data_IF_114186906653
#
_entry.id   IF_114186906653
#
_cell.length_a   1.000
_cell.length_b   1.000
_cell.length_c   1.000
_cell.angle_alpha   90.00
_cell.angle_beta   90.00
_cell.angle_gamma   90.00
#
_symmetry.space_group_name_H-M   'P 1'
#
loop_
_entity.id
_entity.type
_entity.pdbx_description
1 polymer ?
#
# COMPACT_ATOMS: atom_id res chain seq x y z
N UNK A 1 -12.69 5.14 4.14
CA UNK A 1 -10.99 5.16 3.36
C UNK A 1 -10.49 6.18 3.33
N UNK A 2 -9.59 7.13 3.37
CA UNK A 2 -9.05 8.37 2.95
C UNK A 2 -8.21 7.76 1.72
N UNK A 3 -7.98 8.95 0.74
CA UNK A 3 -7.18 9.18 -0.10
C UNK A 3 -6.37 10.31 0.05
N UNK A 4 -4.84 9.78 -0.31
CA UNK A 4 -3.60 10.78 -0.30
C UNK A 4 -2.94 10.87 -1.53
N UNK A 5 -3.15 12.31 -2.02
CA UNK A 5 -2.39 12.53 -2.84
C UNK A 5 -0.90 13.28 -2.78
N UNK A 6 -0.11 12.18 -2.77
CA UNK A 6 1.42 12.75 -1.98
C UNK A 6 2.47 13.29 -3.19
N UNK A 7 3.16 14.35 -2.86
CA UNK A 7 4.30 14.63 -3.78
C UNK A 7 5.37 14.34 -3.11
N UNK A 8 6.47 14.64 -3.54
CA UNK A 8 7.58 14.08 -3.02
C UNK A 8 8.33 14.86 -2.05
N UNK A 9 8.70 14.59 -1.01
CA UNK A 9 8.85 15.15 0.14
C UNK A 9 10.21 15.99 0.27
N UNK A 10 11.25 15.95 -1.23
CA UNK A 10 11.82 16.55 -1.34
C UNK A 10 11.88 18.48 -1.58
N UNK A 11 10.46 18.64 -2.11
CA UNK A 11 9.95 20.17 -2.26
C UNK A 11 10.46 20.50 -3.44
N UNK A 12 11.48 19.68 -4.41
CA UNK A 12 12.06 20.29 -5.33
C UNK A 12 11.69 18.94 -6.88
N UNK A 13 10.99 18.24 -6.57
CA UNK A 13 10.82 17.38 -7.25
C UNK A 13 9.59 17.76 -8.18
N UNK A 14 9.61 18.04 -9.72
CA UNK A 14 8.26 18.32 -10.13
C UNK A 14 7.70 16.54 -10.57
N UNK A 15 6.19 16.66 -10.48
CA UNK A 15 5.20 15.37 -10.56
C UNK A 15 4.62 16.06 -11.92
N UNK A 16 3.76 14.99 -12.69
CA UNK A 16 2.78 15.12 -13.68
C UNK A 16 1.35 14.86 -12.79
N UNK A 17 0.87 15.87 -13.39
CA UNK A 17 -1.13 15.81 -12.60
C UNK A 17 -1.54 14.32 -13.34
N UNK A 18 -2.37 13.56 -13.04
CA UNK A 18 -3.45 12.70 -13.74
C UNK A 18 -4.40 13.61 -14.85
N UNK A 19 -3.71 12.57 -16.01
CA UNK A 19 -5.18 13.29 -16.92
C UNK A 19 -6.01 12.31 -16.97
N UNK A 20 -7.80 13.36 -17.24
CA UNK A 20 -8.67 12.23 -17.39
C UNK A 20 -8.85 11.22 -18.23
N UNK A 21 -9.38 9.62 -17.53
CA UNK A 21 -9.29 8.85 -18.10
C UNK A 21 -8.19 7.63 -17.28
N UNK A 22 -6.88 8.46 -16.87
CA UNK A 22 -6.34 7.52 -16.47
C UNK A 22 -6.61 6.29 -15.37
N UNK A 23 -6.32 5.29 -15.41
CA UNK A 23 -6.17 4.52 -14.65
C UNK A 23 -5.09 3.15 -14.07
N UNK A 24 -5.48 2.82 -13.18
CA UNK A 24 -4.36 1.97 -12.72
C UNK A 24 -4.57 1.35 -11.78
N UNK A 25 -3.49 -0.01 -11.43
CA UNK A 25 -4.21 -1.17 -10.50
C UNK A 25 -2.42 -1.07 -9.08
N UNK A 26 -2.84 -1.13 -8.23
CA UNK A 26 -2.06 -1.17 -7.49
C UNK A 26 -2.27 -3.40 -6.90
N UNK A 27 -1.27 -3.47 -6.54
CA UNK A 27 -0.96 -5.51 -6.39
C UNK A 27 -1.86 -6.40 -7.44
N UNK A 28 -2.12 -7.40 -6.90
CA UNK A 28 -2.29 -8.38 -7.67
C UNK A 28 -3.58 -8.98 -6.64
N UNK A 29 -5.00 -9.13 -6.93
CA UNK A 29 -5.97 -9.67 -6.01
C UNK A 29 -5.44 -11.04 -6.68
N UNK A 30 -5.31 -11.83 -6.95
CA UNK A 30 -5.18 -13.19 -7.24
C UNK A 30 -3.37 -14.04 -6.44
N UNK A 31 -3.21 -13.06 -5.81
CA UNK A 31 -1.93 -13.79 -5.25
C UNK A 31 -2.57 -14.59 -3.92
N UNK A 32 -2.25 -15.52 -3.72
CA UNK A 32 -2.53 -16.55 -2.36
C UNK A 32 -0.77 -17.01 -1.35
N UNK A 33 0.03 -16.16 -1.73
CA UNK A 33 1.64 -16.10 -0.91
C UNK A 33 1.74 -14.88 -0.93
N UNK A 34 2.89 -14.74 -0.36
CA UNK A 34 3.89 -13.22 -0.37
C UNK A 34 4.63 -12.78 -2.01
N UNK A 35 5.08 -14.52 -2.48
CA UNK A 35 5.70 -14.17 -3.33
C UNK A 35 5.23 -13.18 -4.57
N UNK A 36 6.06 -12.15 -4.81
CA UNK A 36 5.69 -11.39 -6.18
C UNK A 36 4.40 -10.13 -5.30
N UNK A 37 4.49 -10.39 -4.48
CA UNK A 37 3.45 -9.17 -3.81
C UNK A 37 3.91 -7.79 -4.24
N UNK A 38 3.29 -7.29 -4.29
CA UNK A 38 3.67 -5.30 -4.32
C UNK A 38 4.13 -5.00 -2.66
N UNK A 39 5.22 -4.54 -2.61
CA UNK A 39 5.14 -3.61 -1.34
C UNK A 39 4.73 -2.38 -1.41
N UNK A 40 3.64 -2.19 -2.17
CA UNK A 40 2.63 -1.41 -1.73
C UNK A 40 1.46 -1.33 -0.68
N UNK A 41 1.29 -3.04 -0.66
CA UNK A 41 0.45 -2.93 0.29
C UNK A 41 0.81 -3.57 1.78
N UNK A 42 0.04 -3.07 2.51
CA UNK A 42 0.51 -3.56 4.30
C UNK A 42 -0.79 -3.36 5.29
N UNK A 43 -0.95 -3.72 6.28
CA UNK A 43 -1.66 -3.77 7.31
C UNK A 43 -1.25 -3.40 8.78
N UNK A 44 -1.49 -3.17 9.50
CA UNK A 44 -1.17 -2.33 10.81
C UNK A 44 -2.53 -3.49 11.73
N UNK A 45 -2.24 -3.77 12.84
CA UNK A 45 -2.81 -3.81 13.74
C UNK A 45 -2.82 -2.91 14.73
N UNK A 46 -4.10 -2.23 14.52
CA UNK A 46 -4.08 -0.89 15.27
C UNK A 46 -4.58 -1.18 16.94
N UNK A 47 -3.47 -0.77 17.98
CA UNK A 47 -3.55 -0.15 19.33
C UNK A 47 -4.99 0.77 19.68
N UNK A 48 -5.84 0.47 20.46
CA UNK A 48 -7.17 1.30 21.41
C UNK A 48 -6.29 2.82 20.98
N UNK A 49 -5.37 2.85 22.60
CA UNK A 49 -4.96 4.09 22.37
C UNK A 49 -3.90 4.44 22.01
N UNK A 50 -3.35 4.55 20.71
CA UNK A 50 -2.51 5.01 19.79
C UNK A 50 -1.92 6.03 19.66
N UNK A 51 -1.14 6.55 20.13
CA UNK A 51 -0.86 8.43 19.68
C UNK A 51 0.81 8.79 19.52
N UNK A 52 0.84 9.39 18.60
CA UNK A 52 -0.20 9.92 17.61
C UNK A 52 -1.18 8.52 16.67
N UNK A 53 -2.32 8.82 16.87
CA UNK A 53 -3.04 8.14 16.10
C UNK A 53 -2.67 8.14 14.83
N UNK A 54 -2.06 7.07 13.57
CA UNK A 54 -1.32 6.80 12.55
C UNK A 54 0.17 6.52 12.65
N UNK A 55 0.78 7.60 12.06
CA UNK A 55 2.22 7.25 12.00
C UNK A 55 2.78 6.36 10.00
N UNK A 56 3.93 6.66 9.94
CA UNK A 56 4.05 6.03 8.46
C UNK A 56 3.67 4.80 8.42
N UNK A 57 3.78 4.22 7.46
CA UNK A 57 2.71 2.88 6.75
C UNK A 57 4.02 2.19 6.58
N UNK A 58 3.82 0.73 6.53
CA UNK A 58 4.33 -0.30 6.10
C UNK A 58 5.85 -0.58 6.87
N UNK A 59 6.02 -0.18 7.75
CA UNK A 59 7.25 0.48 8.61
C UNK A 59 7.23 -0.89 10.04
N UNK A 60 8.06 -0.95 10.69
CA UNK A 60 8.01 -1.83 11.90
C UNK A 60 7.20 -3.13 12.07
N UNK A 61 6.05 -3.36 12.66
CA UNK A 61 5.20 -4.84 12.67
C UNK A 61 4.20 -4.75 11.68
N UNK A 62 4.12 -4.05 11.03
CA UNK A 62 3.53 -3.57 9.85
C UNK A 62 3.79 -5.12 8.17
N UNK A 63 2.48 -6.06 8.42
CA UNK A 63 2.67 -7.08 7.38
C UNK A 63 1.65 -6.89 6.10
N UNK A 64 2.05 -7.73 5.35
CA UNK A 64 1.65 -7.91 4.11
C UNK A 64 0.49 -8.94 4.04
N UNK A 65 0.49 -9.93 4.99
CA UNK A 65 -0.85 -10.35 5.34
C UNK A 65 -1.63 -9.82 6.49
N UNK A 66 -3.05 -10.00 6.70
CA UNK A 66 -3.61 -9.64 7.68
C UNK A 66 -3.02 -9.95 9.31
N UNK A 67 -3.82 -9.31 10.04
CA UNK A 67 -3.38 -9.24 11.39
C UNK A 67 -3.86 -10.49 11.76
N UNK A 68 -2.53 -11.80 12.90
CA UNK A 68 -3.32 -13.05 13.41
C UNK A 68 -3.82 -13.11 14.82
N UNK A 69 -4.05 -11.91 15.22
CA UNK A 69 -4.71 -11.65 16.51
C UNK A 69 -5.37 -10.50 16.58
N UNK A 70 -6.19 -10.36 17.01
CA UNK A 70 -7.19 -9.60 17.60
C UNK A 70 -6.70 -7.89 17.48
N UNK A 71 -7.30 -6.78 17.18
CA UNK A 71 -7.10 -5.64 16.83
C UNK A 71 -7.50 -5.05 18.19
N UNK A 72 -7.16 -4.09 18.48
CA UNK A 72 -8.07 -3.19 19.53
C UNK A 72 -8.91 -1.92 19.13
N UNK A 73 -8.08 -1.49 18.19
CA UNK A 73 -8.68 0.19 17.44
C UNK A 73 -8.85 -0.54 16.34
N UNK A 74 -9.01 -1.83 15.42
CA UNK A 74 -9.39 -2.48 14.69
C UNK A 74 -7.82 -2.86 13.02
N UNK A 75 -8.17 -3.03 11.70
CA UNK A 75 -7.23 -2.96 11.05
C UNK A 75 -6.75 -1.96 10.53
N UNK A 76 -5.78 -1.55 10.08
CA UNK A 76 -5.42 -0.32 9.14
C UNK A 76 -4.74 -0.76 7.83
N UNK A 77 -5.43 -1.13 6.53
CA UNK A 77 -4.85 -1.30 5.81
C UNK A 77 -4.03 -0.13 4.60
N UNK A 78 -3.54 -0.34 4.38
CA UNK A 78 -2.61 0.58 3.08
C UNK A 78 -2.34 -0.03 1.46
N UNK A 79 -2.89 0.86 0.99
CA UNK A 79 -2.32 0.12 -0.75
C UNK A 79 -1.83 1.85 -1.54
N UNK A 80 -0.51 1.85 -1.38
CA UNK A 80 0.53 2.64 -2.36
C UNK A 80 0.15 2.40 -3.97
N UNK A 81 -0.05 2.71 -4.71
CA UNK A 81 -0.05 2.31 -5.93
C UNK A 81 1.69 3.43 -6.79
N UNK A 82 1.79 2.50 -7.85
CA UNK A 82 3.15 3.05 -8.88
C UNK A 82 3.38 4.93 -9.06
N UNK A 83 4.19 5.10 -8.75
CA UNK A 83 4.59 6.52 -8.97
C UNK A 83 5.45 7.24 -10.43
N UNK A 84 5.33 6.19 -11.02
CA UNK A 84 6.26 6.35 -12.23
C UNK A 84 5.66 6.02 -13.85
N UNK A 85 5.29 7.08 -14.16
CA UNK A 85 3.95 6.46 -15.73
C UNK A 85 5.34 6.49 -17.22
N UNK A 86 5.15 5.86 -18.57
CA UNK A 86 5.60 5.43 -19.42
C UNK A 86 5.08 6.95 -20.55
N UNK A 87 4.72 7.84 -19.42
CA UNK A 87 4.26 9.18 -20.57
C UNK A 87 3.25 9.06 -21.74
N UNK A 88 2.85 7.61 -21.85
CA UNK A 88 2.19 7.76 -23.48
C UNK A 88 0.59 7.34 -23.34
N UNK A 89 0.45 5.92 -22.20
CA UNK A 89 -0.56 5.44 -21.85
C UNK A 89 -1.08 5.63 -20.85
N UNK A 90 -2.70 6.65 -21.20
CA UNK A 90 -3.36 6.86 -19.80
C UNK A 90 -3.73 5.26 -18.75
N UNK A 91 -3.91 4.14 -19.59
CA UNK A 91 -4.36 3.20 -18.91
C UNK A 91 -3.76 1.99 -19.89
N UNK A 92 -3.63 0.87 -19.60
CA UNK A 92 -3.15 -0.68 -20.49
C UNK A 92 -4.45 -1.69 -20.04
N UNK A 93 -4.49 -2.57 -21.07
CA UNK A 93 -5.28 -3.87 -20.94
C UNK A 93 -5.17 -4.31 -19.38
N UNK A 94 -4.40 -4.36 -19.16
CA UNK A 94 -3.79 -4.84 -17.54
C UNK A 94 -3.82 -3.50 -16.63
N UNK A 95 -4.39 -2.72 -17.03
CA UNK A 95 -4.00 -1.69 -15.93
C UNK A 95 -2.93 -1.26 -14.99
N UNK A 96 -2.13 -2.07 -15.28
CA UNK A 96 -0.44 -2.21 -14.51
C UNK A 96 0.63 -1.41 -15.53
N UNK A 97 0.74 -2.17 -16.88
CA UNK A 97 2.28 -2.29 -17.64
C UNK A 97 2.10 -1.13 -18.40
N UNK A 98 1.80 0.03 -18.07
CA UNK A 98 1.95 1.85 -18.25
C UNK A 98 1.96 2.27 -17.13
N UNK A 99 2.09 1.78 -15.93
CA UNK A 99 2.85 2.34 -14.71
C UNK A 99 3.85 1.53 -13.83
N UNK A 100 4.64 2.04 -13.23
CA UNK A 100 5.88 1.27 -12.46
C UNK A 100 5.93 2.24 -11.05
N UNK A 101 6.61 1.03 -9.84
CA UNK A 101 7.16 1.44 -9.06
C UNK A 101 8.71 2.55 -9.32
N UNK A 102 8.43 3.31 -8.32
CA UNK A 102 9.92 3.69 -8.58
C UNK A 102 11.18 2.59 -7.73
N UNK A 103 12.07 2.80 -8.52
CA UNK A 103 13.23 1.55 -8.04
C UNK A 103 13.53 1.87 -6.83
N UNK A 104 13.54 2.87 -5.64
CA UNK A 104 13.35 3.18 -4.51
C UNK A 104 12.59 4.20 -4.02
N UNK A 105 11.30 3.71 -3.60
CA UNK A 105 10.06 4.26 -2.63
C UNK A 105 10.50 5.49 -2.00
N UNK A 106 9.90 6.79 -1.86
CA UNK A 106 10.44 7.67 -0.94
C UNK A 106 9.36 7.74 0.47
N UNK A 107 8.25 7.24 0.48
CA UNK A 107 7.70 6.33 1.36
C UNK A 107 8.79 4.87 1.99
N UNK A 108 8.81 4.72 3.46
CA UNK A 108 9.68 3.17 3.24
C UNK A 108 8.74 2.62 3.33
N UNK A 109 9.43 1.40 2.20
CA UNK A 109 8.52 -0.15 2.05
C UNK A 109 10.01 -1.06 2.05
N UNK A 110 11.02 -0.75 1.84
CA UNK A 110 12.39 -0.95 1.81
C UNK A 110 13.33 0.16 3.26
N UNK A 111 14.14 -0.13 3.57
CA UNK A 111 15.19 0.61 4.32
C UNK A 111 16.27 1.09 2.86
N UNK A 112 16.44 2.28 3.18
CA UNK A 112 17.06 3.42 1.77
C UNK A 112 18.63 1.88 1.95
N UNK A 113 18.86 1.85 0.77
CA UNK A 113 20.20 1.26 0.09
C UNK A 113 21.62 2.52 0.18
N UNK A 114 21.91 2.84 1.20
CA UNK A 114 22.82 4.56 1.30
C UNK A 114 22.03 5.08 0.75
N UNK A 115 23.31 5.76 -0.20
CA UNK A 115 22.98 7.24 -0.74
C UNK A 115 22.31 7.49 -1.57
N UNK A 116 21.47 6.37 -2.34
CA UNK A 116 20.53 6.47 -2.93
C UNK A 116 19.47 7.19 -4.02
N UNK A 117 19.14 7.91 -4.77
CA UNK A 117 18.03 8.82 -4.73
C UNK A 117 16.87 8.09 -4.82
N UNK A 118 16.08 8.56 -3.74
CA UNK A 118 14.60 8.03 -3.46
C UNK A 118 13.69 8.63 -4.13
N UNK A 119 12.81 7.59 -5.49
CA UNK A 119 11.73 8.14 -6.36
C UNK A 119 12.05 8.60 -7.71
N UNK A 120 13.44 7.67 -7.71
CA UNK A 120 13.99 7.50 -9.21
C UNK A 120 13.11 6.49 -9.57
N UNK A 121 12.41 7.30 -11.35
CA UNK A 121 11.90 6.40 -11.81
C UNK A 121 12.25 5.17 -12.72
N UNK A 122 12.03 4.18 -13.57
CA UNK A 122 13.07 3.42 -14.32
C UNK A 122 13.04 3.98 -15.49
N UNK A 123 13.66 3.91 -16.25
CA UNK A 123 14.04 4.58 -17.35
C UNK A 123 12.65 3.93 -18.80
N UNK A 124 12.02 3.12 -18.56
CA UNK A 124 10.69 2.86 -19.23
C UNK A 124 9.63 3.40 -18.84
N UNK A 125 9.82 4.13 -17.58
CA UNK A 125 8.58 4.95 -17.33
C UNK A 125 9.03 5.94 -16.46
N UNK A 126 9.24 7.35 -17.58
CA UNK A 126 10.11 7.79 -17.09
C UNK A 126 9.66 9.39 -16.42
N UNK A 127 8.10 9.67 -16.16
CA UNK A 127 7.55 10.64 -15.93
C UNK A 127 6.91 10.42 -14.89
N UNK A 128 7.27 11.54 -13.73
CA UNK A 128 6.85 11.11 -12.19
C UNK A 128 5.60 11.93 -11.71
N UNK A 129 4.62 10.68 -10.97
CA UNK A 129 3.33 10.72 -11.33
C UNK A 129 3.46 11.38 -9.39
N UNK A 130 2.30 12.38 -8.95
CA UNK A 130 1.80 12.15 -7.21
C UNK A 130 2.23 10.72 -6.66
N UNK A 131 2.15 10.45 -5.31
CA UNK A 131 1.59 9.28 -5.24
C UNK A 131 0.28 9.05 -4.59
N UNK A 132 -0.01 7.91 -5.44
CA UNK A 132 -1.36 7.64 -4.69
C UNK A 132 -1.03 6.62 -3.73
N UNK A 133 -2.17 7.26 -2.04
CA UNK A 133 -2.11 5.93 -0.92
C UNK A 133 -3.82 6.16 -0.62
N UNK A 134 -4.17 4.96 -0.70
CA UNK A 134 -5.47 4.81 0.25
C UNK A 134 -5.19 4.35 1.36
N UNK A 135 -5.38 4.79 2.77
CA UNK A 135 -5.55 4.38 3.64
C UNK A 135 -7.10 3.63 4.12
N UNK A 136 -7.07 2.75 4.72
CA UNK A 136 -8.48 2.21 5.05
C UNK A 136 -8.33 1.66 6.33
N UNK A 137 -9.46 2.31 6.96
CA UNK A 137 -9.99 2.11 8.64
C UNK A 137 -10.70 0.60 8.49
N UNK A 138 -10.86 -0.36 8.62
CA UNK A 138 -11.40 -1.48 8.98
C UNK A 138 -12.04 -1.81 10.63
N UNK A 139 -13.26 -1.41 11.07
CA UNK A 139 -13.35 -1.38 12.40
C UNK A 139 -13.81 -3.19 12.59
N UNK A 140 -12.69 -3.75 12.97
CA UNK A 140 -12.44 -5.26 13.36
C UNK A 140 -13.35 -5.58 14.88
N UNK A 141 -13.14 -4.49 15.65
CA UNK A 141 -13.49 -4.58 16.88
C UNK A 141 -14.96 -5.43 17.40
N UNK A 142 -15.54 -5.28 16.67
CA UNK A 142 -16.89 -6.42 16.73
C UNK A 142 -16.44 -7.75 16.90
N UNK A 143 -15.70 -8.43 16.16
CA UNK A 143 -15.20 -9.80 16.25
C UNK A 143 -14.36 -10.13 17.62
N UNK A 144 -13.56 -8.88 18.06
CA UNK A 144 -12.17 -8.98 19.04
C UNK A 144 -13.24 -10.34 20.10
N UNK A 145 -13.89 -11.54 19.13
CA UNK A 145 -13.94 -12.63 20.52
C UNK A 145 -13.60 -13.31 20.32
N UNK A 146 -13.33 -14.32 21.39
CA UNK A 146 -12.91 -15.56 21.29
C UNK A 146 -13.39 -16.59 19.85
N UNK A 147 -14.50 -16.90 20.30
CA UNK A 147 -15.52 -17.59 19.71
C UNK A 147 -15.78 -17.35 18.01
N UNK A 148 -15.33 -16.58 17.62
CA UNK A 148 -15.59 -15.58 16.37
C UNK A 148 -14.06 -15.91 15.68
N UNK A 149 -12.92 -16.56 16.64
CA UNK A 149 -11.99 -17.13 16.05
C UNK A 149 -11.70 -18.03 15.64
N UNK A 150 -10.61 -18.82 14.81
CA UNK A 150 -10.32 -20.24 14.75
C UNK A 150 -9.86 -21.21 15.82
N UNK A 151 -9.63 -21.91 16.29
CA UNK A 151 -8.70 -22.87 17.17
C UNK A 151 -7.35 -22.26 17.37
N UNK A 152 -7.12 -21.86 18.37
CA UNK A 152 -5.84 -21.72 18.81
C UNK A 152 -5.82 -20.11 18.28
N UNK A 153 -6.88 -19.40 17.57
CA UNK A 153 -6.59 -18.31 17.84
C UNK A 153 -6.09 -17.47 16.09
N UNK A 154 -6.71 -18.22 15.31
CA UNK A 154 -6.64 -18.52 13.66
C UNK A 154 -7.57 -16.89 13.39
N UNK A 155 -6.94 -16.03 12.65
CA UNK A 155 -7.76 -14.91 12.46
C UNK A 155 -9.02 -15.35 11.18
N UNK A 156 -9.71 -14.66 11.32
CA UNK A 156 -11.37 -15.12 10.57
C UNK A 156 -11.57 -14.43 9.33
N UNK A 157 -10.59 -13.46 8.61
CA UNK A 157 -11.22 -11.99 7.79
C UNK A 157 -10.52 -12.63 6.80
N UNK A 158 -10.93 -12.93 5.61
CA UNK A 158 -10.37 -12.70 4.10
C UNK A 158 -10.82 -11.38 3.20
N UNK A 159 -9.97 -11.30 2.23
CA UNK A 159 -10.17 -10.33 1.33
C UNK A 159 -11.18 -11.29 0.15
N UNK A 160 -12.37 -10.18 -0.13
CA UNK A 160 -13.61 -10.43 -1.17
C UNK A 160 -12.91 -11.63 -2.49
N UNK A 161 -11.66 -11.24 -2.74
CA UNK A 161 -11.03 -12.03 -4.00
C UNK A 161 -9.88 -13.19 -3.40
N UNK A 162 -10.25 -13.46 -2.11
CA UNK A 162 -9.35 -14.52 -1.24
C UNK A 162 -7.97 -13.58 -0.77
N UNK A 163 -7.13 -14.16 0.26
CA UNK A 163 -5.69 -13.52 0.82
C UNK A 163 -4.99 -14.75 0.52
N UNK A 164 -4.12 -14.28 1.49
CA UNK A 164 -2.16 -14.61 1.07
C UNK A 164 -2.11 -15.61 2.32
#
# INVERSE_FOLDING_TARGET
MTVYYIPPYDGVSKVTAFKPGFRMLAGKSALRNTTGESFGICHRCVNKDSVPFGGAPCIDDDTTFLPTRMCEGGIRTQVTFPTCWDGVNLDSPDHQSHVAYAEIPYEPYAPPAGSQNRGRCPASHPVHLPQIMYEVMFDTTPYNKAELWGANGTQPFVYAMGDA
#
